data_IF_212020186518
#
_entry.id   IF_212020186518
#
_cell.length_a   1.000
_cell.length_b   1.000
_cell.length_c   1.000
_cell.angle_alpha   90.00
_cell.angle_beta   90.00
_cell.angle_gamma   90.00
#
_symmetry.space_group_name_H-M   'P 1'
#
loop_
_entity.id
_entity.type
_entity.pdbx_description
1 polymer ?
#
# COMPACT_ATOMS: atom_id res chain seq x y z
N UNK A 1 -41.29 -13.86 -6.25
CA UNK A 1 -41.74 -13.89 -4.58
C UNK A 1 -42.98 -14.39 -4.08
N UNK A 2 -42.92 -15.57 -3.32
CA UNK A 2 -44.23 -15.83 -3.21
C UNK A 2 -44.82 -15.10 -1.56
N UNK A 3 -46.24 -14.89 -1.84
CA UNK A 3 -46.51 -14.34 -0.60
C UNK A 3 -46.53 -14.90 0.40
N UNK A 4 -46.63 -13.67 1.48
CA UNK A 4 -46.85 -14.43 3.12
C UNK A 4 -48.04 -14.47 3.21
N UNK A 5 -48.92 -15.43 3.49
CA UNK A 5 -49.92 -15.31 4.01
C UNK A 5 -50.06 -15.61 5.74
N UNK A 6 -50.69 -14.36 6.70
CA UNK A 6 -50.83 -15.32 7.97
C UNK A 6 -51.50 -16.53 8.18
N UNK A 7 -51.12 -17.21 8.98
CA UNK A 7 -52.16 -19.26 9.74
C UNK A 7 -53.25 -18.03 10.61
N UNK A 8 -54.32 -18.12 10.37
CA UNK A 8 -55.40 -17.58 11.05
C UNK A 8 -55.34 -18.35 12.52
N UNK A 9 -55.41 -17.60 13.80
CA UNK A 9 -55.44 -18.56 14.62
C UNK A 9 -56.83 -20.08 15.02
N UNK A 10 -57.98 -20.14 14.50
CA UNK A 10 -58.75 -20.71 13.56
C UNK A 10 -58.40 -22.01 12.81
N UNK A 11 -57.36 -21.96 12.27
CA UNK A 11 -56.70 -23.00 11.47
C UNK A 11 -55.79 -23.63 12.24
N UNK A 12 -55.30 -23.21 13.37
CA UNK A 12 -54.30 -24.06 14.09
C UNK A 12 -54.83 -24.75 15.15
N UNK A 13 -56.12 -24.36 15.83
CA UNK A 13 -56.68 -25.21 16.72
C UNK A 13 -56.52 -26.92 16.39
N UNK A 14 -56.49 -27.33 17.65
CA UNK A 14 -56.34 -29.39 17.40
C UNK A 14 -57.76 -29.66 17.00
N UNK A 15 -58.79 -29.61 16.40
CA UNK A 15 -60.02 -29.73 16.28
C UNK A 15 -60.36 -29.68 14.45
N UNK A 16 -59.20 -28.97 14.12
CA UNK A 16 -59.47 -27.60 12.76
C UNK A 16 -58.99 -28.83 11.33
N UNK A 17 -59.93 -29.07 10.82
CA UNK A 17 -59.55 -29.71 9.66
C UNK A 17 -58.13 -29.27 8.77
N UNK A 18 -57.07 -30.52 8.60
CA UNK A 18 -56.31 -29.58 7.44
C UNK A 18 -56.97 -29.64 6.17
N UNK A 19 -56.74 -28.65 6.12
CA UNK A 19 -57.86 -27.83 4.84
C UNK A 19 -56.03 -27.75 3.63
N UNK A 20 -56.49 -27.65 1.74
CA UNK A 20 -55.72 -27.18 1.10
C UNK A 20 -55.35 -25.80 1.06
N UNK A 21 -56.15 -24.82 1.52
CA UNK A 21 -55.24 -23.51 2.19
C UNK A 21 -53.78 -23.90 3.40
N UNK A 22 -54.31 -24.54 4.12
CA UNK A 22 -53.08 -24.39 5.62
C UNK A 22 -52.06 -24.98 5.00
N UNK A 23 -52.52 -25.97 4.07
CA UNK A 23 -51.37 -26.90 3.95
C UNK A 23 -50.42 -25.59 2.80
N UNK A 24 -51.12 -25.20 1.57
CA UNK A 24 -50.27 -24.41 1.30
C UNK A 24 -49.78 -23.50 1.51
N UNK A 25 -50.42 -22.08 2.74
CA UNK A 25 -49.78 -21.52 3.60
C UNK A 25 -48.10 -22.08 4.40
N UNK A 26 -48.82 -23.30 4.66
CA UNK A 26 -47.20 -23.31 5.38
C UNK A 26 -45.96 -24.45 4.50
N UNK A 27 -46.60 -24.96 3.29
CA UNK A 27 -45.18 -24.59 2.23
C UNK A 27 -44.78 -22.99 1.70
N UNK A 28 -45.09 -22.93 1.69
CA UNK A 28 -45.44 -21.42 0.60
C UNK A 28 -44.50 -20.12 2.05
N UNK A 29 -45.24 -20.45 2.93
CA UNK A 29 -44.61 -19.10 3.99
C UNK A 29 -43.37 -19.07 4.33
N UNK A 30 -42.82 -20.33 4.56
CA UNK A 30 -40.82 -20.31 4.43
C UNK A 30 -40.31 -20.46 3.21
N UNK A 31 -41.18 -20.42 1.91
CA UNK A 31 -40.17 -19.82 0.95
C UNK A 31 -40.33 -18.14 1.13
N UNK A 32 -41.97 -17.89 1.41
CA UNK A 32 -41.63 -16.10 0.98
C UNK A 32 -41.05 -15.46 2.26
N UNK A 33 -40.59 -16.52 3.32
CA UNK A 33 -39.96 -15.49 4.94
C UNK A 33 -38.07 -15.88 4.02
N UNK A 34 -37.65 -17.05 3.37
CA UNK A 34 -36.45 -16.63 2.80
C UNK A 34 -36.41 -15.80 1.47
N UNK A 35 -37.09 -15.41 0.61
CA UNK A 35 -37.45 -14.56 -0.44
C UNK A 35 -37.58 -13.16 0.48
N UNK A 36 -37.70 -12.92 1.96
CA UNK A 36 -38.05 -11.59 2.19
C UNK A 36 -39.02 -11.13 1.77
N UNK A 37 -40.53 -11.57 1.36
CA UNK A 37 -41.75 -11.04 0.93
C UNK A 37 -42.17 -10.21 1.83
N UNK A 38 -42.96 -9.28 1.53
CA UNK A 38 -43.95 -7.92 2.07
C UNK A 38 -44.77 -8.72 3.23
N UNK A 39 -44.58 -8.53 4.22
CA UNK A 39 -45.42 -9.05 4.99
C UNK A 39 -44.80 -10.07 6.09
N UNK A 40 -43.62 -10.65 5.61
CA UNK A 40 -43.19 -12.13 6.45
C UNK A 40 -42.71 -11.48 7.73
N UNK A 41 -42.18 -12.54 8.39
CA UNK A 41 -41.58 -12.11 9.57
C UNK A 41 -39.96 -12.42 9.22
N UNK A 42 -39.43 -11.15 9.53
CA UNK A 42 -37.83 -11.04 9.29
C UNK A 42 -37.39 -11.90 10.10
N UNK A 43 -36.40 -12.39 10.03
CA UNK A 43 -34.85 -13.78 10.39
C UNK A 43 -34.46 -12.50 11.47
N UNK A 44 -34.25 -12.97 12.86
CA UNK A 44 -33.64 -12.33 13.61
C UNK A 44 -32.54 -12.70 14.17
N UNK A 45 -31.72 -11.99 14.92
CA UNK A 45 -29.88 -12.68 14.84
C UNK A 45 -29.98 -13.70 15.45
N UNK A 46 -30.69 -14.71 16.58
CA UNK A 46 -30.83 -16.02 16.50
C UNK A 46 -31.31 -16.76 15.74
N UNK A 47 -31.34 -16.63 14.47
CA UNK A 47 -31.52 -17.59 13.51
C UNK A 47 -30.58 -17.54 12.75
N UNK A 48 -29.93 -16.96 12.97
CA UNK A 48 -28.11 -16.84 12.49
C UNK A 48 -26.97 -17.90 13.33
N UNK A 49 -26.49 -18.70 13.06
CA UNK A 49 -25.61 -19.43 13.78
C UNK A 49 -24.32 -18.25 13.67
N UNK A 50 -23.36 -17.97 15.13
CA UNK A 50 -22.37 -17.22 14.96
C UNK A 50 -21.15 -17.75 13.67
N UNK A 51 -20.85 -16.98 12.57
CA UNK A 51 -19.65 -17.41 11.35
C UNK A 51 -20.58 -17.87 10.43
N UNK A 52 -22.29 -17.79 10.19
CA UNK A 52 -23.00 -18.39 9.45
C UNK A 52 -22.75 -17.63 7.90
N UNK A 53 -22.89 -16.47 8.43
CA UNK A 53 -22.54 -15.34 7.21
C UNK A 53 -21.64 -15.41 6.66
N UNK A 54 -20.84 -16.46 5.83
CA UNK A 54 -19.43 -16.25 5.13
C UNK A 54 -19.50 -15.35 3.77
N UNK A 55 -18.45 -15.67 2.81
CA UNK A 55 -18.00 -14.61 1.94
C UNK A 55 -19.14 -15.40 0.58
N UNK A 56 -19.62 -16.58 0.88
CA UNK A 56 -20.64 -16.76 -0.16
C UNK A 56 -21.95 -16.21 -0.05
N UNK A 57 -22.46 -16.25 1.68
CA UNK A 57 -23.39 -15.86 1.79
C UNK A 57 -23.72 -14.03 1.59
N UNK A 58 -22.52 -13.26 1.43
CA UNK A 58 -22.56 -11.94 0.64
C UNK A 58 -22.51 -12.24 -0.91
N UNK A 59 -23.45 -11.63 -1.22
CA UNK A 59 -23.28 -11.42 -2.69
C UNK A 59 -22.06 -10.60 -2.77
N UNK A 60 -21.40 -10.56 -4.44
CA UNK A 60 -20.65 -9.70 -4.90
C UNK A 60 -21.32 -8.18 -5.13
N UNK A 61 -20.64 -7.96 -4.35
CA UNK A 61 -20.57 -6.01 -4.26
C UNK A 61 -22.10 -5.41 -3.39
N UNK A 62 -22.96 -6.60 -2.32
CA UNK A 62 -23.92 -6.49 -1.57
C UNK A 62 -23.51 -5.31 -0.08
N UNK A 63 -22.69 -5.11 -0.41
CA UNK A 63 -21.90 -4.29 1.24
C UNK A 63 -21.10 -2.70 0.11
N UNK A 64 -22.14 -1.63 0.41
CA UNK A 64 -21.34 -0.85 -0.47
C UNK A 64 -21.52 -0.02 0.71
N UNK A 65 -21.10 1.84 0.45
CA UNK A 65 -20.82 2.95 1.08
C UNK A 65 -21.77 3.15 2.31
N UNK A 66 -23.33 2.57 1.50
CA UNK A 66 -24.18 2.72 2.59
C UNK A 66 -24.28 2.01 3.73
N UNK A 67 -23.85 0.83 3.21
CA UNK A 67 -24.13 -0.64 4.29
C UNK A 67 -22.65 0.01 5.49
N UNK A 68 -21.89 0.47 5.02
CA UNK A 68 -20.73 1.13 6.17
C UNK A 68 -21.19 2.12 6.41
N UNK A 69 -21.28 2.10 7.89
CA UNK A 69 -21.53 3.56 8.83
C UNK A 69 -20.09 4.42 8.83
N UNK A 70 -19.89 5.77 9.30
CA UNK A 70 -19.06 6.29 9.23
C UNK A 70 -18.26 6.26 10.64
N UNK A 71 -17.00 5.67 9.90
CA UNK A 71 -16.01 5.17 11.26
C UNK A 71 -16.35 3.77 11.24
N UNK A 72 -17.12 2.60 10.64
CA UNK A 72 -16.59 1.99 10.93
C UNK A 72 -15.78 0.65 10.68
N UNK A 73 -14.73 1.04 9.78
CA UNK A 73 -13.77 0.38 9.58
C UNK A 73 -12.66 1.37 10.61
N UNK A 74 -12.08 0.67 11.45
CA UNK A 74 -10.93 1.18 12.28
C UNK A 74 -9.34 0.55 11.67
N UNK A 75 -8.82 1.50 12.64
CA UNK A 75 -7.31 1.33 11.99
C UNK A 75 -6.55 -0.40 12.12
N UNK A 76 -7.41 -1.00 12.97
CA UNK A 76 -6.87 -2.26 13.34
C UNK A 76 -7.31 -3.45 12.32
N UNK A 77 -8.62 -2.70 11.56
CA UNK A 77 -9.15 -3.28 10.31
C UNK A 77 -8.15 -3.04 8.93
N UNK A 78 -7.47 -2.41 9.00
CA UNK A 78 -6.17 -1.40 7.73
C UNK A 78 -4.87 -2.27 8.14
N UNK A 79 -4.73 -2.68 7.16
CA UNK A 79 -3.34 -3.30 7.21
C UNK A 79 -2.28 -1.78 7.05
N UNK A 80 -2.16 -1.56 7.87
CA UNK A 80 -1.02 -0.10 8.25
C UNK A 80 0.42 -0.53 8.55
N UNK A 81 1.31 0.44 8.13
CA UNK A 81 2.63 0.01 8.39
C UNK A 81 2.95 1.55 8.90
N UNK A 82 4.27 1.51 9.36
CA UNK A 82 5.30 2.62 9.66
C UNK A 82 6.52 3.05 9.28
N UNK A 83 6.70 4.02 8.90
CA UNK A 83 8.43 4.65 8.49
C UNK A 83 8.94 5.80 9.45
N UNK A 84 10.61 5.31 9.87
CA UNK A 84 10.82 6.42 10.66
C UNK A 84 12.08 6.74 10.33
N UNK A 85 11.96 7.99 9.54
CA UNK A 85 13.39 8.43 8.68
C UNK A 85 13.69 10.20 9.55
N UNK A 86 14.95 10.12 8.78
CA UNK A 86 15.94 11.22 8.90
C UNK A 86 16.81 11.76 8.61
N UNK A 87 16.55 13.21 8.26
CA UNK A 87 17.94 13.78 7.48
C UNK A 87 18.45 14.79 8.37
N UNK A 88 19.97 15.40 7.48
CA UNK A 88 20.71 16.63 8.60
C UNK A 88 20.36 17.43 7.42
N UNK A 89 20.11 18.27 7.77
CA UNK A 89 19.64 19.46 6.89
C UNK A 89 21.12 20.83 7.09
N UNK A 90 22.02 20.82 5.80
CA UNK A 90 23.12 21.97 6.70
C UNK A 90 22.52 23.56 6.94
N UNK A 91 23.45 24.09 7.62
CA UNK A 91 23.36 25.73 7.98
C UNK A 91 23.03 26.23 6.83
N UNK A 92 21.57 27.05 6.76
CA UNK A 92 21.27 27.83 5.51
C UNK A 92 20.94 26.88 4.51
N UNK A 93 20.78 25.65 4.38
CA UNK A 93 20.83 24.41 3.97
C UNK A 93 19.18 24.11 3.35
N UNK A 94 18.87 23.21 2.39
CA UNK A 94 18.05 22.56 2.31
C UNK A 94 18.17 20.71 2.17
N UNK A 95 17.29 19.48 2.60
CA UNK A 95 17.38 18.69 2.61
C UNK A 95 15.88 17.91 1.90
N UNK A 96 16.41 17.26 1.41
CA UNK A 96 15.03 16.48 0.91
C UNK A 96 15.02 15.20 0.97
N UNK A 97 14.10 14.13 0.91
CA UNK A 97 13.37 12.91 1.61
C UNK A 97 12.20 12.71 1.05
N UNK A 98 12.43 11.37 0.76
CA UNK A 98 11.31 10.21 -0.19
C UNK A 98 10.53 9.86 1.10
N UNK A 99 9.30 9.78 1.32
CA UNK A 99 8.65 9.45 2.39
C UNK A 99 8.00 7.66 1.74
N UNK A 100 8.53 6.98 2.41
CA UNK A 100 7.92 5.56 2.41
C UNK A 100 6.25 5.63 2.38
N UNK A 101 5.71 4.54 1.97
CA UNK A 101 3.71 4.74 1.10
C UNK A 101 3.65 5.91 0.98
N UNK A 102 4.34 6.97 0.01
CA UNK A 102 3.63 7.62 -1.03
C UNK A 102 2.86 7.92 -1.02
N UNK A 103 1.49 8.03 -1.85
CA UNK A 103 0.41 8.68 -1.26
C UNK A 103 -0.49 8.12 -0.52
N UNK A 104 0.05 7.19 0.13
CA UNK A 104 -0.38 6.85 1.12
C UNK A 104 -0.01 6.92 2.71
N UNK A 105 1.09 7.36 2.64
CA UNK A 105 1.62 8.75 4.13
C UNK A 105 1.21 10.01 3.41
N UNK A 106 1.34 10.54 2.16
CA UNK A 106 0.75 12.06 2.74
C UNK A 106 0.50 11.93 0.86
N UNK A 107 -1.07 12.48 0.35
CA UNK A 107 -1.45 12.47 -1.07
C UNK A 107 -1.89 13.69 -0.90
N UNK A 108 -0.89 14.88 -1.44
CA UNK A 108 -1.58 15.94 -1.69
C UNK A 108 -1.40 16.25 -3.70
N UNK A 109 -2.27 17.31 -3.66
CA UNK A 109 -2.51 18.03 -5.56
C UNK A 109 -1.66 19.41 -5.27
N UNK A 110 -0.89 19.80 -6.14
CA UNK A 110 -0.65 21.33 -5.62
C UNK A 110 -1.51 22.46 -6.03
N UNK A 111 -1.55 23.51 -5.23
CA UNK A 111 -2.27 24.65 -5.01
C UNK A 111 -1.07 25.42 -4.36
N UNK A 112 -0.40 26.61 -5.31
CA UNK A 112 0.90 27.39 -5.22
C UNK A 112 0.33 28.09 -3.85
N UNK A 113 0.91 27.94 -2.38
CA UNK A 113 1.50 29.07 -1.92
C UNK A 113 2.52 28.73 -0.77
N UNK A 114 3.01 29.59 -0.06
CA UNK A 114 4.16 29.76 1.09
C UNK A 114 4.19 29.27 2.29
N UNK A 115 4.81 28.22 2.38
CA UNK A 115 5.03 27.56 3.87
C UNK A 115 6.60 27.45 3.94
N UNK A 116 7.78 27.17 5.33
CA UNK A 116 8.93 26.92 5.08
C UNK A 116 9.43 25.05 6.13
N UNK A 117 8.07 24.39 5.56
CA UNK A 117 8.74 22.99 5.18
C UNK A 117 7.72 22.92 3.73
N UNK A 118 8.92 22.41 2.74
CA UNK A 118 7.63 22.48 1.37
C UNK A 118 8.11 20.70 0.83
N UNK A 119 6.84 20.58 0.05
CA UNK A 119 6.10 19.13 -0.37
C UNK A 119 6.32 19.77 -1.77
N UNK A 120 7.70 19.30 -2.16
CA UNK A 120 8.11 18.81 -3.56
C UNK A 120 8.13 17.98 -4.11
N UNK A 121 7.44 17.80 -5.65
CA UNK A 121 7.40 17.10 -6.46
C UNK A 121 9.23 16.88 -6.63
N UNK A 122 9.40 16.16 -7.35
CA UNK A 122 10.26 15.87 -8.33
C UNK A 122 9.50 15.76 -9.77
N UNK A 123 9.95 16.63 -10.43
CA UNK A 123 9.63 16.84 -11.72
C UNK A 123 10.29 15.34 -12.65
N UNK A 124 9.59 14.01 -12.31
CA UNK A 124 9.25 13.04 -12.70
C UNK A 124 7.60 12.55 -13.42
N UNK A 125 7.49 11.69 -14.36
CA UNK A 125 6.28 12.25 -15.25
C UNK A 125 5.39 11.06 -14.10
N UNK A 126 5.24 11.88 -12.92
CA UNK A 126 4.42 11.04 -12.09
C UNK A 126 3.17 12.24 -11.20
N UNK A 127 2.23 11.52 -10.44
CA UNK A 127 1.33 12.52 -10.21
C UNK A 127 0.36 12.70 -9.04
N UNK A 128 1.96 12.57 -8.17
CA UNK A 128 1.79 12.74 -6.70
C UNK A 128 3.04 13.53 -6.17
N UNK A 129 3.64 13.53 -4.86
CA UNK A 129 4.45 14.48 -4.46
C UNK A 129 4.58 13.28 -3.16
N UNK A 130 5.68 12.70 -3.41
CA UNK A 130 6.05 11.62 -1.90
C UNK A 130 7.47 12.56 -1.07
N UNK A 131 7.75 13.62 -1.78
CA UNK A 131 9.19 14.50 -1.12
C UNK A 131 8.71 15.19 -0.21
N UNK A 132 9.00 15.22 1.07
CA UNK A 132 9.80 16.54 1.63
C UNK A 132 10.74 17.01 1.77
N UNK A 133 10.73 18.49 1.62
CA UNK A 133 11.96 19.38 1.58
C UNK A 133 11.80 20.18 2.49
N UNK A 134 12.98 19.70 3.47
CA UNK A 134 13.41 20.53 5.03
C UNK A 134 14.08 21.90 4.96
N UNK A 135 13.76 22.96 5.03
CA UNK A 135 14.59 24.53 5.22
C UNK A 135 15.44 24.72 6.75
N UNK A 136 16.90 24.59 6.66
CA UNK A 136 17.01 25.04 7.88
C UNK A 136 18.20 26.51 7.85
N UNK A 137 17.06 27.57 8.05
CA UNK A 137 17.09 28.83 8.90
C UNK A 137 18.43 29.28 9.90
N UNK A 138 19.06 27.95 10.28
CA UNK A 138 20.20 28.72 11.45
C UNK A 138 21.25 28.43 10.39
N UNK A 139 22.22 29.73 10.12
CA UNK A 139 23.23 29.81 10.21
C UNK A 139 24.59 29.00 10.81
N UNK A 140 24.57 28.92 11.53
CA UNK A 140 25.71 28.05 12.73
C UNK A 140 25.88 26.85 12.69
N UNK A 141 25.00 25.67 12.40
CA UNK A 141 25.13 24.62 12.80
C UNK A 141 24.12 24.06 11.81
N UNK A 142 24.77 22.28 10.95
CA UNK A 142 23.20 21.77 10.62
C UNK A 142 22.05 21.33 11.66
N UNK A 143 20.91 20.63 11.11
CA UNK A 143 20.13 20.11 11.58
C UNK A 143 19.20 18.91 11.72
N UNK A 144 19.54 17.83 12.35
CA UNK A 144 18.36 16.48 11.99
C UNK A 144 17.14 16.85 12.36
N UNK A 145 15.91 16.19 10.74
CA UNK A 145 14.87 16.17 11.11
C UNK A 145 14.61 15.08 11.43
N UNK A 146 13.40 14.51 11.89
CA UNK A 146 12.68 13.27 12.06
C UNK A 146 11.32 13.09 11.54
N UNK A 147 11.32 12.36 10.98
CA UNK A 147 10.03 12.02 10.28
C UNK A 147 9.24 11.01 10.47
N UNK A 148 8.29 10.85 11.10
CA UNK A 148 7.39 9.58 11.23
C UNK A 148 6.11 9.63 10.13
N UNK A 149 6.11 8.29 9.63
CA UNK A 149 4.94 8.15 8.54
C UNK A 149 4.37 7.16 9.35
N UNK A 150 2.81 7.02 9.00
CA UNK A 150 1.84 5.69 9.29
C UNK A 150 1.08 5.76 7.76
N UNK A 151 0.98 4.42 6.99
CA UNK A 151 0.61 4.21 5.94
C UNK A 151 -0.10 2.32 5.67
N UNK A 152 -1.01 3.03 4.57
CA UNK A 152 -1.53 1.62 4.02
C UNK A 152 -0.30 0.63 3.18
N UNK A 153 0.02 -0.35 3.91
CA UNK A 153 0.80 -1.68 3.56
C UNK A 153 0.86 -2.05 2.09
N UNK A 154 2.21 -1.94 1.19
CA UNK A 154 1.91 -2.49 -0.07
C UNK A 154 1.89 -4.06 -0.51
N UNK A 155 1.90 -4.52 1.01
CA UNK A 155 1.08 -5.95 0.94
C UNK A 155 3.25 -6.71 0.66
N UNK A 156 3.59 -6.72 2.16
CA UNK A 156 4.51 -7.70 2.39
C UNK A 156 4.19 -9.56 2.12
N UNK A 157 5.45 -10.10 2.10
CA UNK A 157 6.58 -10.25 2.10
C UNK A 157 7.38 -9.46 0.57
N UNK A 158 8.42 -8.85 0.86
CA UNK A 158 9.19 -8.31 -0.57
C UNK A 158 10.19 -9.72 -0.45
N UNK A 159 11.07 -9.92 -1.10
CA UNK A 159 11.81 -10.66 -2.22
C UNK A 159 12.63 -9.82 -3.00
N UNK A 160 14.00 -9.81 -2.81
CA UNK A 160 14.46 -9.33 -3.90
C UNK A 160 15.22 -10.28 -4.71
N UNK A 161 15.36 -11.84 -4.53
CA UNK A 161 15.64 -13.06 -5.32
C UNK A 161 15.98 -13.58 -4.29
N UNK A 162 16.81 -13.50 -3.44
CA UNK A 162 17.71 -14.32 -2.29
C UNK A 162 16.94 -14.44 -0.99
N UNK A 163 15.53 -14.48 -0.81
CA UNK A 163 15.21 -14.75 0.18
C UNK A 163 14.43 -13.03 1.00
N UNK A 164 13.38 -13.94 1.64
CA UNK A 164 12.26 -12.67 2.21
C UNK A 164 13.45 -11.60 3.21
N UNK A 165 12.66 -10.21 2.72
CA UNK A 165 13.29 -9.10 3.48
C UNK A 165 12.38 -8.85 4.74
N UNK A 166 13.24 -8.68 5.53
CA UNK A 166 12.96 -8.21 7.10
C UNK A 166 12.13 -6.49 6.98
N UNK A 167 13.19 -5.56 7.58
CA UNK A 167 13.06 -4.14 7.25
C UNK A 167 14.08 -3.53 5.85
N UNK A 168 13.53 -2.99 5.31
CA UNK A 168 14.63 -1.67 4.38
C UNK A 168 15.21 -0.71 5.10
N UNK A 169 16.27 -1.01 5.68
CA UNK A 169 17.32 0.25 6.36
C UNK A 169 17.97 1.06 5.40
N UNK A 170 18.05 1.90 4.99
CA UNK A 170 19.19 3.09 4.36
C UNK A 170 19.65 3.98 5.11
N UNK A 171 20.87 3.89 5.22
CA UNK A 171 21.90 4.99 5.72
C UNK A 171 22.73 5.88 4.84
N UNK A 172 22.05 6.95 4.88
CA UNK A 172 23.15 8.12 4.30
C UNK A 172 24.60 8.47 5.14
N UNK A 173 26.02 8.16 4.62
CA UNK A 173 26.67 8.42 5.30
C UNK A 173 27.92 9.35 4.38
N UNK A 174 28.27 10.63 5.80
CA UNK A 174 29.47 11.25 5.51
C UNK A 174 30.63 10.26 4.76
N UNK A 175 31.75 11.26 4.17
CA UNK A 175 33.29 11.01 4.01
C UNK A 175 33.53 10.35 5.25
N UNK A 176 33.69 11.35 6.60
CA UNK A 176 34.30 11.12 7.55
C UNK A 176 33.57 9.65 8.48
N UNK A 177 32.50 9.57 8.14
CA UNK A 177 31.78 7.90 8.39
C UNK A 177 30.46 8.52 9.25
N UNK A 178 30.20 10.02 9.53
CA UNK A 178 28.72 10.08 10.29
C UNK A 178 27.80 9.71 9.12
N UNK A 179 26.72 9.32 10.28
CA UNK A 179 25.64 8.98 9.63
C UNK A 179 24.52 10.01 9.33
N UNK A 180 24.55 10.92 8.19
CA UNK A 180 23.65 12.22 8.02
C UNK A 180 22.19 11.80 7.58
N UNK A 181 21.62 10.71 7.45
CA UNK A 181 20.27 10.02 7.09
C UNK A 181 20.24 8.76 7.65
N UNK A 182 19.17 8.18 8.30
CA UNK A 182 18.59 6.66 8.26
C UNK A 182 17.07 6.60 7.98
N UNK A 183 16.33 6.14 7.02
CA UNK A 183 15.28 5.33 6.68
C UNK A 183 15.15 4.22 7.17
N UNK A 184 13.95 3.82 7.88
CA UNK A 184 13.55 2.29 8.34
C UNK A 184 12.29 2.07 8.12
N UNK A 185 11.67 1.13 7.21
CA UNK A 185 10.45 0.59 7.01
C UNK A 185 10.26 -0.33 6.76
N UNK A 186 8.86 -1.55 7.09
CA UNK A 186 8.76 -2.87 6.22
C UNK A 186 8.38 -3.28 4.62
N UNK A 187 8.28 -1.39 4.19
CA UNK A 187 8.42 -1.16 2.91
C UNK A 187 9.35 -0.90 2.26
N UNK A 188 9.61 -1.07 0.72
CA UNK A 188 11.13 -0.68 -0.04
C UNK A 188 10.46 0.64 -0.34
N UNK A 189 11.27 1.57 -0.32
CA UNK A 189 10.98 2.95 -0.85
C UNK A 189 10.23 3.09 -1.93
N UNK A 190 10.49 2.12 -3.37
CA UNK A 190 9.56 2.33 -4.19
C UNK A 190 8.14 1.65 -4.12
N UNK A 191 7.68 1.04 -3.04
CA UNK A 191 6.77 0.08 -3.06
C UNK A 191 5.23 0.60 -3.31
N UNK A 192 5.42 2.26 -3.22
CA UNK A 192 4.17 2.75 -2.89
C UNK A 192 4.73 4.80 -3.80
N UNK A 193 5.94 4.21 -4.03
CA UNK A 193 6.35 5.98 -5.02
C UNK A 193 6.81 5.72 -6.61
N UNK A 194 6.92 4.27 -6.92
CA UNK A 194 7.09 4.28 -8.44
C UNK A 194 5.58 4.23 -9.35
N UNK A 195 5.87 3.86 -10.45
CA UNK A 195 5.08 3.77 -11.81
C UNK A 195 3.85 2.90 -11.85
N UNK A 196 4.47 1.56 -11.08
CA UNK A 196 3.38 0.31 -10.61
C UNK A 196 2.77 -0.09 -9.67
N UNK A 197 1.55 -0.01 -9.82
CA UNK A 197 0.73 -0.06 -8.62
C UNK A 197 0.90 -1.93 -8.47
N UNK A 198 1.79 -1.72 -7.29
CA UNK A 198 1.78 -3.49 -6.78
C UNK A 198 0.89 -3.74 -5.43
N UNK A 199 -0.12 -2.89 -5.28
CA UNK A 199 -1.09 -3.16 -4.46
C UNK A 199 -2.29 -3.95 -4.50
N UNK A 200 -2.94 -4.79 -3.75
CA UNK A 200 -3.79 -5.57 -3.71
C UNK A 200 -4.72 -4.86 -4.03
N UNK A 201 -5.88 -5.49 -4.87
CA UNK A 201 -7.42 -4.94 -4.33
C UNK A 201 -8.30 -5.73 -4.09
N UNK A 202 -7.37 -7.58 -3.65
CA UNK A 202 -8.31 -8.63 -3.07
C UNK A 202 -7.19 -9.12 -2.82
N UNK A 203 -7.30 -10.14 -1.86
CA UNK A 203 -6.67 -11.59 -1.57
C UNK A 203 -7.32 -12.54 -1.66
N UNK A 204 -7.19 -14.21 -2.04
CA UNK A 204 -7.75 -15.04 -1.92
C UNK A 204 -7.35 -15.61 -0.84
N UNK A 205 -8.50 -16.72 -0.47
CA UNK A 205 -8.18 -17.58 0.88
C UNK A 205 -6.91 -17.59 1.66
N UNK A 206 -5.68 -18.19 0.73
CA UNK A 206 -4.37 -18.24 0.51
C UNK A 206 -3.49 -17.34 1.27
N UNK A 207 -4.35 -15.89 1.28
CA UNK A 207 -3.57 -14.62 1.47
C UNK A 207 -2.88 -14.30 0.10
N UNK A 208 -3.06 -14.82 -0.99
CA UNK A 208 -2.19 -13.97 -1.86
C UNK A 208 -3.07 -13.04 -3.20
N UNK A 209 -2.39 -12.12 -3.08
CA UNK A 209 -2.73 -10.66 -3.19
C UNK A 209 -2.99 -10.42 -4.94
N UNK A 210 -4.13 -10.13 -5.55
CA UNK A 210 -4.27 -9.64 -6.62
C UNK A 210 -4.92 -8.63 -6.88
N UNK A 211 -4.37 -7.56 -8.30
CA UNK A 211 -5.17 -6.49 -8.81
C UNK A 211 -6.26 -6.82 -9.68
N UNK A 212 -7.08 -6.47 -10.12
CA UNK A 212 -7.84 -6.02 -10.93
C UNK A 212 -7.49 -5.20 -12.04
N UNK A 213 -7.04 -5.70 -13.30
CA UNK A 213 -6.61 -4.84 -14.21
C UNK A 213 -7.27 -5.26 -15.64
N UNK A 214 -7.76 -4.33 -16.19
CA UNK A 214 -8.46 -4.27 -17.61
C UNK A 214 -7.01 -4.36 -18.71
N UNK A 215 -7.21 -6.18 -19.23
CA UNK A 215 -6.00 -5.72 -19.87
C UNK A 215 -6.21 -5.68 -21.37
N UNK A 216 -5.27 -4.55 -21.91
CA UNK A 216 -5.93 -4.22 -23.73
C UNK A 216 -5.40 -5.12 -24.48
N UNK A 217 -6.44 -5.41 -25.41
CA UNK A 217 -6.17 -6.78 -26.67
C UNK A 217 -4.45 -6.53 -27.24
N UNK A 218 -4.25 -7.21 -27.83
CA UNK A 218 -2.45 -7.23 -27.69
C UNK A 218 -2.17 -6.01 -29.48
N UNK A 219 -3.13 -6.45 -30.07
CA UNK A 219 -3.38 -5.15 -31.26
C UNK A 219 -3.46 -4.20 -30.83
N UNK A 220 -4.08 -3.50 -29.34
CA UNK A 220 -3.63 -2.20 -29.08
C UNK A 220 -2.44 -1.74 -28.60
N UNK A 221 -1.37 -2.32 -29.12
CA UNK A 221 0.01 -2.01 -28.87
C UNK A 221 0.22 -1.02 -29.34
N UNK A 222 -0.34 -0.33 -30.94
CA UNK A 222 -0.52 0.86 -31.23
C UNK A 222 -0.69 2.10 -30.43
N UNK A 223 -2.11 1.69 -29.86
CA UNK A 223 -2.62 2.86 -29.33
C UNK A 223 -2.23 2.99 -27.90
N UNK A 224 -0.75 1.89 -27.41
CA UNK A 224 -0.14 2.48 -25.91
C UNK A 224 1.02 3.49 -26.82
N UNK A 225 1.78 3.24 -27.99
CA UNK A 225 2.45 4.19 -28.66
C UNK A 225 2.04 5.64 -28.64
N UNK A 226 0.60 5.45 -29.38
CA UNK A 226 -0.11 6.65 -29.36
C UNK A 226 -0.15 7.64 -28.23
N UNK A 227 -0.71 7.00 -26.70
CA UNK A 227 -0.83 7.32 -25.35
C UNK A 227 0.67 8.20 -25.37
N UNK A 228 2.34 7.51 -25.14
CA UNK A 228 3.43 8.11 -24.77
C UNK A 228 3.72 9.21 -25.87
N UNK A 229 2.96 9.02 -27.20
CA UNK A 229 3.32 10.84 -28.16
C UNK A 229 2.38 11.61 -27.45
N UNK A 230 1.26 11.50 -27.06
CA UNK A 230 0.10 12.13 -26.73
C UNK A 230 0.54 12.58 -25.45
N UNK A 231 0.81 11.72 -24.61
CA UNK A 231 1.62 12.63 -22.86
C UNK A 231 2.79 13.55 -23.00
N UNK A 232 3.36 13.26 -24.01
CA UNK A 232 5.12 13.93 -24.40
C UNK A 232 4.31 16.02 -25.09
N UNK A 233 3.76 15.33 -25.27
CA UNK A 233 3.03 16.71 -26.26
C UNK A 233 2.68 17.56 -25.48
N UNK A 234 1.13 16.41 -24.56
CA UNK A 234 0.79 17.51 -23.44
C UNK A 234 1.34 18.32 -22.44
N UNK A 235 2.51 17.21 -22.21
CA UNK A 235 3.90 17.59 -21.12
C UNK A 235 4.40 19.12 -21.51
N UNK A 236 5.16 18.82 -23.19
CA UNK A 236 5.68 20.31 -23.61
C UNK A 236 4.41 21.51 -24.28
N UNK A 237 3.16 21.58 -23.65
CA UNK A 237 1.84 22.35 -23.57
C UNK A 237 1.77 22.67 -25.45
N UNK A 238 2.00 21.59 -25.89
CA UNK A 238 1.72 21.35 -27.19
C UNK A 238 0.21 21.26 -27.81
N UNK A 239 -0.16 21.67 -28.71
CA UNK A 239 -1.89 21.19 -29.32
C UNK A 239 -1.67 19.65 -29.52
N UNK A 240 -2.60 18.99 -29.20
CA UNK A 240 -3.24 17.56 -29.84
C UNK A 240 -3.25 17.63 -31.52
N UNK A 241 -3.19 17.09 -32.42
CA UNK A 241 -3.50 16.89 -33.52
C UNK A 241 -5.05 15.84 -33.31
N UNK A 242 -5.78 16.32 -34.47
CA UNK A 242 -7.06 15.87 -35.17
C UNK A 242 -6.80 14.00 -34.90
N UNK A 243 -6.05 14.09 -35.30
CA UNK A 243 -5.79 12.07 -35.32
C UNK A 243 -4.77 11.33 -34.01
N UNK A 244 -4.38 12.83 -33.11
CA UNK A 244 -3.76 11.74 -31.82
C UNK A 244 -5.42 12.15 -30.81
N UNK A 245 -6.08 12.71 -30.66
CA UNK A 245 -7.89 12.83 -30.28
C UNK A 245 -8.60 11.99 -30.47
N UNK A 246 -7.96 11.39 -32.06
CA UNK A 246 -9.21 9.99 -32.35
C UNK A 246 -8.18 9.08 -31.97
N UNK A 247 -6.95 8.82 -31.54
CA UNK A 247 -6.30 7.88 -31.36
C UNK A 247 -6.78 7.28 -29.62
N UNK A 248 -6.37 8.37 -28.96
CA UNK A 248 -7.10 8.79 -27.43
C UNK A 248 -8.48 7.94 -27.37
N UNK A 249 -9.57 8.74 -28.39
CA UNK A 249 -10.87 8.01 -27.98
C UNK A 249 -11.39 7.01 -28.36
N UNK A 250 -10.42 5.96 -29.68
CA UNK A 250 -9.96 4.56 -29.78
C UNK A 250 -9.42 3.64 -28.87
N UNK A 251 -8.30 4.25 -28.05
CA UNK A 251 -7.55 3.71 -26.80
C UNK A 251 -8.84 3.36 -25.85
N UNK A 252 -9.45 4.38 -25.64
CA UNK A 252 -10.70 5.13 -24.12
C UNK A 252 -11.72 3.65 -24.27
N UNK A 253 -12.38 3.79 -26.16
CA UNK A 253 -13.28 2.66 -26.31
C UNK A 253 -13.02 1.38 -25.97
N UNK A 254 -11.63 1.10 -26.53
CA UNK A 254 -10.58 -0.51 -25.97
C UNK A 254 -10.41 -0.51 -24.75
N UNK A 255 -10.11 0.57 -24.04
CA UNK A 255 -10.07 0.14 -22.48
C UNK A 255 -11.27 -0.11 -21.88
N UNK A 256 -12.40 0.32 -22.31
CA UNK A 256 -13.83 0.61 -21.89
C UNK A 256 -14.58 -0.87 -22.25
N UNK A 257 -14.25 -1.30 -23.65
CA UNK A 257 -14.23 -2.69 -23.68
C UNK A 257 -13.67 -3.71 -23.50
N UNK A 258 -12.43 -3.86 -23.22
CA UNK A 258 -11.44 -4.85 -22.44
C UNK A 258 -12.00 -5.66 -21.02
N UNK A 259 -11.79 -7.13 -20.83
CA UNK A 259 -12.06 -7.65 -19.75
C UNK A 259 -11.54 -7.16 -18.40
N UNK A 260 -11.99 -7.15 -17.30
CA UNK A 260 -10.91 -6.84 -16.06
C UNK A 260 -10.78 -8.52 -15.69
N UNK A 261 -9.15 -8.13 -15.33
CA UNK A 261 -8.55 -9.68 -15.68
C UNK A 261 -8.26 -9.37 -14.00
N UNK A 262 -8.43 -10.72 -13.17
CA UNK A 262 -7.95 -10.62 -11.92
C UNK A 262 -6.50 -11.19 -12.17
N UNK A 263 -5.33 -10.28 -11.68
CA UNK A 263 -3.64 -10.11 -11.73
C UNK A 263 -3.23 -10.62 -10.82
N UNK A 264 -2.23 -11.67 -10.49
CA UNK A 264 -2.02 -12.01 -9.00
C UNK A 264 -0.50 -11.15 -9.36
N UNK A 265 -0.42 -10.20 -8.26
CA UNK A 265 0.75 -9.48 -7.74
C UNK A 265 2.17 -10.64 -7.42
N UNK A 266 2.81 -10.48 -8.55
CA UNK A 266 4.48 -11.34 -8.24
C UNK A 266 5.84 -10.14 -7.62
N UNK A 267 6.37 -10.86 -7.07
CA UNK A 267 7.62 -10.32 -6.46
C UNK A 267 8.39 -9.07 -7.73
N UNK A 268 8.13 -9.48 -9.22
CA UNK A 268 8.64 -8.80 -9.59
C UNK A 268 7.92 -7.59 -10.09
N UNK A 269 6.56 -8.06 -10.39
CA UNK A 269 5.71 -6.50 -9.84
C UNK A 269 6.38 -5.27 -8.63
N UNK A 270 6.53 -5.94 -7.66
CA UNK A 270 6.87 -5.56 -6.18
C UNK A 270 8.37 -4.74 -6.86
N UNK A 271 8.56 -5.01 -6.91
CA UNK A 271 10.68 -4.57 -7.01
C UNK A 271 10.46 -4.51 -8.78
N UNK A 272 9.51 -3.93 -9.53
CA UNK A 272 9.68 -3.57 -11.07
C UNK A 272 10.08 -2.32 -11.13
N UNK A 273 9.67 -1.06 -9.79
CA UNK A 273 10.22 0.28 -9.57
C UNK A 273 11.41 0.33 -8.73
N UNK A 274 11.69 -0.43 -8.67
CA UNK A 274 13.34 -0.94 -7.50
C UNK A 274 14.42 0.39 -8.09
N UNK A 275 14.89 -0.01 -9.38
CA UNK A 275 15.86 0.93 -9.82
C UNK A 275 15.10 2.15 -10.20
N UNK A 276 14.08 2.39 -10.31
CA UNK A 276 13.14 4.28 -10.33
C UNK A 276 13.59 5.39 -9.36
N UNK A 277 13.56 4.22 -8.30
CA UNK A 277 13.19 5.15 -6.62
C UNK A 277 14.38 4.26 -5.84
N UNK A 278 15.55 4.19 -6.01
CA UNK A 278 16.20 3.01 -5.34
C UNK A 278 16.62 3.69 -4.00
N UNK A 279 16.50 4.74 -3.57
CA UNK A 279 17.23 5.28 -2.39
C UNK A 279 15.95 6.68 -2.10
N UNK A 280 15.62 6.58 -0.18
CA UNK A 280 15.00 7.78 0.17
C UNK A 280 15.42 8.92 0.06
N UNK A 281 17.15 9.26 -0.39
CA UNK A 281 18.06 10.31 -0.29
C UNK A 281 18.38 10.46 -1.74
N UNK A 282 18.60 11.95 -1.89
CA UNK A 282 19.31 12.17 -3.25
C UNK A 282 21.04 11.89 -2.62
N UNK A 283 21.55 11.56 -3.97
CA UNK A 283 22.99 11.42 -3.89
C UNK A 283 23.52 12.85 -3.68
N UNK A 284 24.68 12.70 -2.57
CA UNK A 284 25.41 14.66 -2.22
C UNK A 284 26.61 14.19 -2.49
N UNK A 285 27.41 15.07 -2.92
CA UNK A 285 28.48 14.96 -3.05
C UNK A 285 29.44 14.90 -1.75
N UNK A 286 30.59 13.95 -1.63
CA UNK A 286 31.04 13.45 -0.34
C UNK A 286 30.22 12.49 0.66
N UNK A 287 28.80 11.65 -0.11
CA UNK A 287 28.12 11.14 0.78
C UNK A 287 28.01 9.90 0.08
N UNK A 288 28.14 8.78 0.92
CA UNK A 288 27.37 7.55 0.38
C UNK A 288 26.20 7.13 1.09
N UNK A 289 25.61 6.47 -0.07
CA UNK A 289 24.00 6.05 0.37
C UNK A 289 24.15 4.31 0.23
N UNK A 290 23.66 3.65 1.61
CA UNK A 290 23.83 2.35 1.35
C UNK A 290 22.25 1.73 1.57
N UNK A 291 21.92 0.55 1.51
CA UNK A 291 20.94 -0.21 2.07
C UNK A 291 21.73 -1.28 3.13
N UNK A 292 21.56 -1.33 4.21
CA UNK A 292 21.44 -2.60 5.25
C UNK A 292 21.10 -3.44 4.69
N UNK A 293 21.65 -5.41 4.94
CA UNK A 293 20.97 -6.47 4.10
C UNK A 293 19.66 -6.62 4.49
N UNK A 294 18.92 -6.40 3.86
CA UNK A 294 17.34 -6.61 4.15
C UNK A 294 17.28 -8.38 4.16
N UNK A 295 17.89 -9.33 4.25
CA UNK A 295 17.76 -10.36 4.22
C UNK A 295 18.21 -10.92 5.52
N UNK A 296 19.36 -10.38 6.46
CA UNK A 296 19.78 -10.87 7.41
C UNK A 296 18.42 -10.97 8.54
N UNK A 297 18.91 -12.32 9.28
CA UNK A 297 18.44 -12.43 10.56
C UNK A 297 18.16 -10.72 11.68
N UNK A 298 19.36 -10.28 11.52
CA UNK A 298 18.96 -9.13 12.21
C UNK A 298 17.96 -8.16 11.81
N UNK A 299 17.97 -8.46 10.46
CA UNK A 299 16.98 -7.28 9.93
C UNK A 299 15.22 -7.59 10.35
N UNK A 300 15.38 -8.90 10.02
CA UNK A 300 14.12 -9.49 10.65
C UNK A 300 13.58 -9.62 12.27
N UNK A 301 14.65 -9.65 12.89
CA UNK A 301 14.96 -9.02 14.41
C UNK A 301 14.19 -7.71 14.92
N UNK A 302 15.04 -7.03 13.94
CA UNK A 302 14.51 -5.53 14.34
C UNK A 302 13.45 -5.01 13.94
N UNK A 303 12.99 -6.00 12.35
CA UNK A 303 11.33 -6.13 12.35
C UNK A 303 10.16 -6.34 13.38
N UNK A 304 10.84 -7.34 13.93
CA UNK A 304 9.69 -8.21 15.00
C UNK A 304 9.81 -7.19 16.56
N UNK A 305 10.93 -6.20 16.56
CA UNK A 305 11.38 -5.97 17.80
C UNK A 305 10.67 -4.39 17.37
N UNK A 306 10.62 -3.90 16.22
CA UNK A 306 9.85 -2.54 15.85
C UNK A 306 7.97 -2.52 15.98
N UNK A 307 7.44 -3.54 15.74
CA UNK A 307 6.16 -4.21 15.74
C UNK A 307 5.68 -4.33 16.82
N UNK A 308 6.35 -4.99 17.75
CA UNK A 308 6.08 -5.69 19.34
C UNK A 308 6.47 -5.03 20.20
N UNK A 309 7.72 -4.14 20.25
CA UNK A 309 8.41 -3.45 21.10
C UNK A 309 8.84 -1.80 20.86
N UNK A 310 7.78 -1.25 19.72
CA UNK A 310 7.82 -0.24 19.69
C UNK A 310 9.77 0.77 19.31
N UNK A 311 10.40 -0.30 18.97
CA UNK A 311 11.92 -0.34 19.31
C UNK A 311 12.31 0.60 17.70
N UNK A 312 12.57 1.63 17.75
CA UNK A 312 13.12 2.61 16.56
C UNK A 312 15.32 2.50 16.29
N UNK A 313 14.49 1.65 14.84
CA UNK A 313 16.16 1.58 14.55
C UNK A 313 17.59 3.14 14.49
N UNK A 314 17.04 3.93 14.67
CA UNK A 314 17.55 5.45 14.88
C UNK A 314 18.23 5.28 16.00
N UNK A 315 17.35 5.39 17.21
CA UNK A 315 17.99 5.15 18.21
C UNK A 315 18.62 4.16 18.68
N UNK A 316 19.00 2.61 17.87
CA UNK A 316 19.59 1.98 18.05
C UNK A 316 21.30 2.35 17.64
N UNK A 317 21.26 3.06 16.29
CA UNK A 317 22.54 3.76 16.00
C UNK A 317 22.92 5.08 16.79
N UNK A 318 22.00 5.92 17.37
CA UNK A 318 22.61 6.94 18.21
C UNK A 318 23.03 6.49 19.36
N UNK A 319 22.37 5.49 19.85
CA UNK A 319 23.38 5.06 20.89
C UNK A 319 24.21 3.77 20.58
N UNK A 320 25.19 3.87 19.70
CA UNK A 320 26.25 2.91 19.10
C UNK A 320 25.63 1.68 19.18
N UNK A 321 24.64 0.86 19.25
CA UNK A 321 24.57 -0.44 19.91
C UNK A 321 24.09 -1.46 18.36
N UNK A 322 24.42 -0.44 17.23
CA UNK A 322 24.31 -1.13 15.78
C UNK A 322 26.03 -0.72 14.80
N UNK A 323 26.17 -1.71 14.32
CA UNK A 323 28.03 -1.45 13.66
C UNK A 323 27.47 -1.75 12.24
N UNK A 324 28.03 -0.75 11.34
CA UNK A 324 27.53 -1.09 9.95
C UNK A 324 28.73 -1.47 9.28
N UNK A 325 28.52 -2.62 8.62
CA UNK A 325 30.24 -3.44 7.58
C UNK A 325 30.50 -2.35 6.98
N UNK A 326 31.77 -2.35 6.30
CA UNK A 326 32.30 -1.59 5.12
C UNK A 326 32.26 -2.80 3.97
N UNK A 327 31.88 -3.60 4.14
CA UNK A 327 31.89 -5.03 3.09
C UNK A 327 30.44 -5.32 2.46
N UNK A 328 30.41 -4.66 0.87
CA UNK A 328 29.70 -4.78 0.13
C UNK A 328 29.09 -6.32 -0.18
N UNK A 329 27.75 -6.55 0.24
CA UNK A 329 27.31 -8.08 -0.10
C UNK A 329 26.75 -7.66 -1.57
N UNK A 330 26.86 -9.16 -2.30
CA UNK A 330 26.20 -9.04 -3.20
C UNK A 330 25.20 -9.87 -3.22
N UNK A 331 24.11 -8.67 -2.86
CA UNK A 331 22.69 -9.14 -2.81
C UNK A 331 21.71 -8.64 -4.08
N UNK A 332 20.83 -9.22 -4.46
CA UNK A 332 19.90 -8.64 -5.15
C UNK A 332 19.35 -7.60 -4.69
N UNK A 333 19.49 -6.26 -5.75
CA UNK A 333 18.55 -4.96 -4.84
C UNK A 333 19.09 -3.94 -6.06
N UNK A 334 18.63 -2.30 -5.72
CA UNK A 334 18.19 -1.44 -6.81
C UNK A 334 20.00 -1.37 -7.30
N UNK A 335 20.16 -0.64 -8.35
CA UNK A 335 21.23 -0.70 -9.19
C UNK A 335 21.88 -0.16 -9.06
N UNK A 336 23.52 0.43 -8.64
CA UNK A 336 24.35 0.99 -7.87
C UNK A 336 24.16 1.08 -6.54
N UNK A 337 22.76 0.68 -5.81
CA UNK A 337 22.92 1.29 -4.29
C UNK A 337 23.58 -0.02 -3.49
N UNK A 338 24.69 -0.07 -2.66
CA UNK A 338 25.35 -0.85 -2.23
C UNK A 338 24.97 -1.26 -1.49
N UNK A 339 24.58 -3.23 -1.21
CA UNK A 339 23.94 -3.65 0.16
C UNK A 339 24.96 -3.87 0.89
N UNK A 340 24.88 -3.71 2.38
CA UNK A 340 26.42 -4.10 3.39
C UNK A 340 25.82 -4.71 4.55
N UNK A 341 26.45 -5.61 5.02
CA UNK A 341 26.45 -6.43 6.31
C UNK A 341 26.02 -5.43 7.10
N UNK A 342 25.75 -5.26 8.51
CA UNK A 342 25.60 -4.90 9.24
C UNK A 342 25.09 -5.55 10.78
N UNK A 343 25.70 -5.56 11.74
CA UNK A 343 25.29 -6.62 13.06
C UNK A 343 25.19 -5.81 14.60
N UNK A 344 24.90 -5.86 15.24
CA UNK A 344 24.98 -5.66 16.84
C UNK A 344 26.42 -5.57 17.08
N UNK A 345 26.48 -4.14 17.34
CA UNK A 345 28.30 -3.74 17.91
C UNK A 345 28.83 -4.35 19.01
N UNK A 346 29.41 -5.57 18.86
CA UNK A 346 30.32 -6.07 20.11
C UNK A 346 30.38 -5.45 21.32
N UNK A 347 29.40 -5.24 22.20
CA UNK A 347 29.78 -4.91 23.48
C UNK A 347 30.75 -6.05 24.08
N UNK A 348 31.72 -5.36 23.55
CA UNK A 348 33.29 -6.28 24.05
C UNK A 348 33.15 -7.13 24.93
N UNK A 349 33.27 -8.61 24.94
CA UNK A 349 32.73 -9.44 25.68
C UNK A 349 33.11 -9.03 27.41
N UNK A 350 31.74 -8.16 27.95
CA UNK A 350 32.23 -7.91 29.26
C UNK A 350 32.85 -9.33 29.96
N UNK A 351 34.01 -9.89 30.67
CA UNK A 351 34.82 -10.68 31.22
C UNK A 351 34.08 -10.92 32.09
N UNK A 352 33.43 -12.24 32.52
CA UNK A 352 32.87 -12.62 33.80
C UNK A 352 33.67 -13.31 34.56
#
# INVERSE_FOLDING_TARGET
MTAYNAIPAADIDPDSPLTTSLMTHLRDNPIAISEGSTGAPKNQTASYAAGSVDAAAIAADAVGQSEIAANAVGSGELKTATASQSVSVPSLGTADIVLTGGDQTMGYFYGGSTLWADITSIAHDQTYAARARFYNSNSSFARTVYVHSRYVQASPPYDLGDGECGLFIYVQIAANGDILGLSEAADPIWAHNGPTNALADSYDKDGIGYRHVRKLPPDAGRLSVAMAAVREKTAAGQALTALEVSALSRYTAAFKAAPMVRERITNEMKNADMNVIPSPYQQQGGTTIVMLDPVSDLSHELLHLKEHQGVNVSELFELGALEISSTELNRAGPTGMPIVDFGWKNAGAAAI
#
